data_IF_737434301043
#
_entry.id   IF_737434301043
#
_cell.length_a   1.000
_cell.length_b   1.000
_cell.length_c   1.000
_cell.angle_alpha   90.00
_cell.angle_beta   90.00
_cell.angle_gamma   90.00
#
_symmetry.space_group_name_H-M   'P 1'
#
loop_
_entity.id
_entity.type
_entity.pdbx_description
1 polymer ?
#
# COMPACT_ATOMS: atom_id res chain seq x y z
N UNK A 1 -40.59 -10.26 -8.37
CA UNK A 1 -40.73 -9.25 -9.52
C UNK A 1 -39.42 -8.47 -8.68
N UNK A 2 -38.03 -9.00 -9.80
CA UNK A 2 -36.87 -8.78 -9.16
C UNK A 2 -36.44 -7.43 -9.91
N UNK A 3 -35.75 -6.43 -8.98
CA UNK A 3 -35.42 -4.80 -9.37
C UNK A 3 -34.33 -5.15 -10.59
N UNK A 4 -34.61 -4.17 -12.23
CA UNK A 4 -33.95 -4.29 -12.83
C UNK A 4 -32.40 -3.92 -12.52
N UNK A 5 -31.16 -4.69 -13.60
CA UNK A 5 -30.00 -4.71 -13.39
C UNK A 5 -29.59 -3.42 -13.63
N UNK A 6 -28.69 -2.72 -12.72
CA UNK A 6 -28.23 -1.42 -12.35
C UNK A 6 -27.73 -0.76 -13.80
N UNK A 7 -28.07 0.41 -13.74
CA UNK A 7 -27.47 1.09 -15.22
C UNK A 7 -26.05 1.18 -14.80
N UNK A 8 -25.56 1.26 -16.27
CA UNK A 8 -23.47 1.20 -16.41
C UNK A 8 -22.92 2.60 -15.36
N UNK A 9 -24.04 3.82 -15.53
CA UNK A 9 -23.91 4.72 -14.99
C UNK A 9 -23.65 5.09 -13.85
N UNK A 10 -23.32 4.12 -12.70
CA UNK A 10 -23.31 4.77 -11.51
C UNK A 10 -21.80 4.36 -11.35
N UNK A 11 -20.62 5.20 -12.13
CA UNK A 11 -19.50 4.73 -11.81
C UNK A 11 -19.53 5.79 -10.28
N UNK A 12 -18.75 4.95 -9.61
CA UNK A 12 -18.38 4.78 -8.24
C UNK A 12 -17.64 6.30 -7.85
N UNK A 13 -17.91 7.24 -7.63
CA UNK A 13 -17.75 8.60 -6.94
C UNK A 13 -17.32 8.20 -5.26
N UNK A 14 -16.07 7.72 -5.25
CA UNK A 14 -15.57 7.55 -4.02
C UNK A 14 -15.11 8.34 -3.60
N UNK A 15 -15.57 9.14 -2.64
CA UNK A 15 -15.84 10.69 -2.05
C UNK A 15 -14.34 10.38 -0.79
N UNK A 16 -13.55 10.70 -1.15
CA UNK A 16 -12.59 10.53 -0.16
C UNK A 16 -12.96 11.44 0.97
N UNK A 17 -13.74 11.37 2.32
CA UNK A 17 -13.59 12.34 3.22
C UNK A 17 -12.60 12.85 3.63
N UNK A 18 -11.73 12.84 3.32
CA UNK A 18 -10.75 14.42 3.29
C UNK A 18 -9.71 14.30 2.00
N UNK A 19 -9.71 15.43 1.20
CA UNK A 19 -8.64 16.09 0.69
C UNK A 19 -7.14 15.63 1.03
N UNK A 20 -6.66 14.37 0.82
CA UNK A 20 -5.55 13.95 0.93
C UNK A 20 -4.10 15.04 0.29
N UNK A 21 -4.82 14.96 -0.93
CA UNK A 21 -3.66 15.67 -1.46
C UNK A 21 -4.68 16.89 -2.11
N UNK A 22 -4.62 18.06 -2.01
CA UNK A 22 -5.23 19.39 -2.92
C UNK A 22 -4.39 19.13 -4.52
N UNK A 23 -4.71 18.08 -5.31
CA UNK A 23 -4.28 17.97 -6.28
C UNK A 23 -4.97 19.16 -7.40
N UNK A 24 -5.79 19.76 -7.22
CA UNK A 24 -5.98 20.62 -7.76
C UNK A 24 -5.56 22.43 -7.54
N UNK A 25 -4.46 22.65 -7.05
CA UNK A 25 -3.72 23.66 -6.78
C UNK A 25 -2.54 23.69 -8.20
N UNK A 26 -2.66 24.98 -8.94
CA UNK A 26 -2.17 24.86 -10.28
C UNK A 26 -0.88 25.19 -9.60
N UNK A 27 0.43 23.70 -10.17
CA UNK A 27 1.74 24.29 -9.96
C UNK A 27 2.43 22.75 -8.63
N UNK A 28 1.00 22.24 -8.37
CA UNK A 28 2.01 21.09 -7.94
C UNK A 28 2.31 19.73 -8.97
N UNK A 29 3.74 19.96 -8.53
CA UNK A 29 4.48 18.90 -10.09
C UNK A 29 4.20 16.87 -9.58
N UNK A 30 2.98 16.78 -8.69
CA UNK A 30 2.84 15.62 -8.37
C UNK A 30 1.14 15.51 -8.86
N UNK A 31 0.71 16.14 -9.82
CA UNK A 31 -0.49 16.60 -9.85
C UNK A 31 -0.98 15.47 -11.43
N UNK A 32 -1.48 14.20 -10.38
CA UNK A 32 -1.74 13.06 -11.52
C UNK A 32 -2.66 13.52 -13.31
N UNK A 33 -2.38 13.41 -14.03
CA UNK A 33 -3.38 13.41 -15.17
C UNK A 33 -4.28 12.82 -14.86
N UNK A 34 -5.05 11.66 -14.14
CA UNK A 34 -6.34 10.72 -13.85
C UNK A 34 -6.40 11.27 -12.49
N UNK A 35 -7.44 11.54 -12.31
CA UNK A 35 -7.99 11.90 -10.71
C UNK A 35 -8.11 10.52 -9.95
N UNK A 36 -8.20 9.81 -10.43
CA UNK A 36 -9.02 8.22 -10.31
C UNK A 36 -7.33 7.31 -10.15
N UNK A 37 -6.12 8.17 -10.55
CA UNK A 37 -5.05 7.13 -10.47
C UNK A 37 -4.79 6.26 -9.54
N UNK A 38 -4.44 4.65 -9.24
CA UNK A 38 -3.64 4.45 -7.80
C UNK A 38 -2.41 5.14 -8.09
N UNK A 39 -2.21 5.31 -6.35
CA UNK A 39 -0.97 6.00 -6.04
C UNK A 39 -0.32 5.04 -5.37
N UNK A 40 1.49 5.69 -5.80
CA UNK A 40 2.53 4.52 -5.33
C UNK A 40 3.27 5.18 -4.24
N UNK A 41 3.11 4.61 -3.09
CA UNK A 41 3.67 4.91 -1.69
C UNK A 41 5.07 4.65 -1.79
N UNK A 42 6.39 4.78 -1.48
CA UNK A 42 7.79 3.78 -0.92
C UNK A 42 7.59 3.73 0.59
N UNK A 43 7.52 2.22 0.33
CA UNK A 43 7.87 1.86 2.29
C UNK A 43 9.30 2.22 2.73
N UNK A 44 9.41 2.97 3.09
CA UNK A 44 10.73 3.43 3.73
C UNK A 44 10.90 4.71 4.76
N UNK A 45 11.88 4.59 5.41
CA UNK A 45 12.14 5.82 6.44
C UNK A 45 13.56 6.47 6.00
N UNK A 46 14.47 6.31 4.90
CA UNK A 46 15.61 6.47 4.36
C UNK A 46 14.94 7.80 3.17
N UNK A 47 15.73 9.21 4.20
CA UNK A 47 15.04 10.41 3.08
C UNK A 47 16.19 10.22 2.07
N UNK A 48 17.30 9.74 1.98
CA UNK A 48 18.19 9.44 0.52
C UNK A 48 17.51 8.23 -0.52
N UNK A 49 16.95 7.58 0.29
CA UNK A 49 15.94 6.36 -0.66
C UNK A 49 14.52 7.29 -1.00
N UNK A 50 13.97 7.97 -0.44
CA UNK A 50 12.92 8.28 -0.67
C UNK A 50 12.85 9.47 -1.42
N UNK A 51 13.47 10.73 -1.39
CA UNK A 51 13.64 11.78 -1.97
C UNK A 51 13.89 11.75 -3.44
N UNK A 52 14.85 10.71 -4.20
CA UNK A 52 15.14 10.63 -5.81
C UNK A 52 13.82 10.13 -6.28
N UNK A 53 12.90 8.93 -5.65
CA UNK A 53 11.85 8.59 -6.24
C UNK A 53 11.21 10.09 -6.30
N UNK A 54 10.96 10.30 -4.82
CA UNK A 54 9.71 11.93 -5.05
C UNK A 54 10.26 12.78 -5.64
N UNK A 55 11.06 13.34 -6.12
CA UNK A 55 11.37 14.88 -7.47
C UNK A 55 11.41 13.86 -8.63
N UNK A 56 11.49 12.76 -8.89
CA UNK A 56 11.37 12.36 -10.37
C UNK A 56 9.87 11.89 -10.39
N UNK A 57 8.73 11.99 -9.34
CA UNK A 57 7.05 12.09 -9.60
C UNK A 57 6.81 10.53 -9.11
N UNK A 58 7.67 9.80 -8.92
CA UNK A 58 7.28 8.39 -8.97
C UNK A 58 6.58 8.21 -7.85
N UNK A 59 6.86 8.57 -6.48
CA UNK A 59 5.96 8.17 -5.19
C UNK A 59 5.13 9.63 -4.83
N UNK A 60 3.75 9.32 -4.47
CA UNK A 60 2.71 9.75 -3.68
C UNK A 60 2.79 10.26 -2.53
N UNK A 61 3.92 9.32 -1.86
CA UNK A 61 3.26 9.41 -0.46
C UNK A 61 4.52 7.91 0.10
N UNK A 62 4.30 7.76 1.51
CA UNK A 62 5.20 7.14 1.79
C UNK A 62 4.86 6.37 3.38
N UNK A 63 5.09 5.13 3.77
CA UNK A 63 4.95 4.66 4.94
C UNK A 63 6.12 4.08 5.18
N UNK A 64 5.79 4.45 6.87
CA UNK A 64 7.13 3.96 7.81
C UNK A 64 6.60 2.92 8.90
N UNK A 65 7.71 2.69 9.42
CA UNK A 65 7.41 1.43 10.99
C UNK A 65 8.68 1.74 11.37
N UNK A 66 8.63 0.89 12.88
CA UNK A 66 9.60 1.09 14.04
C UNK A 66 10.78 0.30 13.35
N UNK A 67 10.75 -0.82 12.44
CA UNK A 67 11.83 -1.64 11.86
C UNK A 67 12.39 -0.72 10.90
N UNK A 68 11.98 0.39 10.12
CA UNK A 68 12.04 1.35 8.71
C UNK A 68 13.00 2.69 9.67
N UNK A 69 12.28 2.91 10.38
CA UNK A 69 12.43 3.79 11.51
C UNK A 69 14.16 3.60 11.97
N UNK A 70 14.19 2.38 12.73
CA UNK A 70 15.55 1.60 13.02
C UNK A 70 16.75 1.82 12.03
N UNK A 71 16.22 0.98 10.61
CA UNK A 71 17.01 1.08 9.46
C UNK A 71 17.36 2.61 8.86
N UNK A 72 16.68 3.26 9.41
CA UNK A 72 17.49 5.06 8.85
C UNK A 72 17.83 5.77 10.02
N UNK A 73 18.40 4.98 10.75
CA UNK A 73 19.33 5.69 12.09
C UNK A 73 18.73 5.60 13.47
N UNK A 74 17.17 5.59 13.45
CA UNK A 74 16.61 6.42 14.57
C UNK A 74 17.27 5.87 15.94
N UNK A 75 18.02 6.39 16.95
CA UNK A 75 18.40 5.95 17.99
C UNK A 75 17.50 6.02 19.42
N UNK A 76 16.71 7.10 19.51
CA UNK A 76 15.68 7.06 20.38
C UNK A 76 14.49 7.34 19.79
N UNK A 77 12.83 7.37 20.72
CA UNK A 77 12.29 8.14 20.23
C UNK A 77 12.14 9.43 19.84
N UNK A 78 12.67 10.17 20.52
CA UNK A 78 12.79 11.58 20.20
C UNK A 78 13.81 11.77 18.59
N UNK A 79 14.88 11.20 18.49
CA UNK A 79 15.35 11.11 17.02
C UNK A 79 14.34 10.39 16.23
N UNK A 80 13.50 9.44 16.40
CA UNK A 80 12.74 8.62 15.29
C UNK A 80 11.31 9.99 14.63
N UNK A 81 11.05 10.63 16.43
CA UNK A 81 9.85 12.13 15.54
C UNK A 81 11.15 13.15 15.22
N UNK A 82 12.03 13.30 14.87
CA UNK A 82 12.98 13.86 13.95
C UNK A 82 12.96 13.90 12.74
N UNK A 83 13.27 12.59 12.70
CA UNK A 83 13.15 11.82 11.03
C UNK A 83 11.58 11.72 10.73
N UNK A 84 10.29 11.44 11.75
CA UNK A 84 9.66 11.53 10.62
C UNK A 84 9.01 13.28 10.38
N UNK A 85 9.31 14.00 11.52
CA UNK A 85 8.99 15.43 11.20
C UNK A 85 9.77 15.93 9.49
N UNK A 86 11.25 15.75 9.71
CA UNK A 86 12.00 15.69 8.30
C UNK A 86 10.72 14.93 7.33
N UNK A 87 10.87 13.66 6.86
CA UNK A 87 9.71 13.03 6.26
C UNK A 87 8.35 13.94 5.81
N UNK A 88 7.57 14.35 7.02
CA UNK A 88 6.68 15.13 6.33
C UNK A 88 7.09 16.60 6.32
N UNK A 89 8.03 17.14 6.06
CA UNK A 89 8.50 18.84 5.35
C UNK A 89 8.86 18.03 4.06
N UNK A 90 9.30 17.06 3.72
CA UNK A 90 9.91 16.84 2.43
C UNK A 90 8.67 16.54 1.34
N UNK A 91 8.05 15.72 2.21
CA UNK A 91 6.99 15.25 1.10
C UNK A 91 5.37 16.11 1.12
N UNK A 92 5.42 17.21 1.96
CA UNK A 92 4.24 18.20 2.34
C UNK A 92 4.01 18.31 0.71
N UNK A 93 2.47 18.52 0.40
CA UNK A 93 1.32 18.01 0.70
C UNK A 93 0.92 16.31 0.68
N UNK A 94 1.71 15.45 0.48
CA UNK A 94 2.15 14.14 0.25
C UNK A 94 1.49 13.29 1.47
N UNK A 95 0.91 12.04 1.42
CA UNK A 95 0.81 11.71 3.35
C UNK A 95 2.09 10.96 3.59
N UNK A 96 2.29 10.40 4.87
CA UNK A 96 3.30 10.12 5.65
C UNK A 96 2.78 9.28 6.81
N UNK A 97 2.96 8.07 6.54
CA UNK A 97 1.93 7.15 7.58
C UNK A 97 2.82 7.09 8.45
N UNK A 98 2.95 6.95 9.95
CA UNK A 98 3.76 7.10 11.14
C UNK A 98 3.17 5.96 12.24
N UNK A 99 3.80 5.03 12.99
CA UNK A 99 2.85 3.99 13.11
C UNK A 99 3.29 4.11 14.51
N UNK A 100 2.28 3.66 15.33
CA UNK A 100 1.92 3.85 16.78
C UNK A 100 2.73 2.48 17.66
N UNK A 101 3.67 2.28 18.65
CA UNK A 101 4.32 1.94 19.53
C UNK A 101 3.93 1.41 20.25
N UNK A 102 2.93 2.22 21.17
CA UNK A 102 2.26 1.85 22.18
C UNK A 102 1.32 0.73 22.10
N UNK A 103 1.00 -0.08 23.58
CA UNK A 103 -0.36 -0.92 23.20
C UNK A 103 -0.98 -0.80 24.30
N UNK A 104 -1.19 0.44 24.45
CA UNK A 104 -2.09 0.64 25.76
C UNK A 104 -3.02 2.00 25.05
N UNK A 105 -4.40 1.13 25.37
CA UNK A 105 -5.54 2.16 24.37
C UNK A 105 -5.14 4.07 24.55
N UNK A 106 -4.91 4.45 26.03
CA UNK A 106 -5.18 5.64 26.43
C UNK A 106 -3.28 6.28 25.79
N UNK A 107 -2.71 5.41 25.89
CA UNK A 107 -1.46 5.96 25.59
C UNK A 107 -1.02 5.65 24.21
N UNK A 108 -1.58 4.92 23.28
CA UNK A 108 -1.71 5.14 21.68
C UNK A 108 -2.58 6.42 21.21
N UNK A 109 -3.75 6.67 22.07
CA UNK A 109 -4.17 8.08 21.49
C UNK A 109 -3.69 9.08 21.65
N UNK A 110 -2.99 9.13 22.62
CA UNK A 110 -1.92 10.47 23.63
C UNK A 110 -0.94 10.14 22.14
N UNK A 111 0.24 9.44 22.05
CA UNK A 111 0.84 8.87 21.18
C UNK A 111 0.62 9.27 19.61
N UNK A 112 -0.25 9.03 19.10
CA UNK A 112 -1.32 9.58 17.79
C UNK A 112 -1.54 11.38 17.56
N UNK A 113 -2.06 11.75 18.85
CA UNK A 113 -1.97 12.75 19.08
C UNK A 113 -0.42 13.68 18.70
N UNK A 114 0.60 12.94 19.25
CA UNK A 114 1.65 13.56 18.93
C UNK A 114 2.07 13.31 18.08
N UNK A 115 1.90 12.70 16.96
CA UNK A 115 2.23 12.16 15.86
C UNK A 115 2.00 13.10 14.82
N UNK A 116 0.37 13.08 15.23
CA UNK A 116 -0.37 14.16 14.14
C UNK A 116 -0.08 15.54 14.25
N UNK A 117 0.67 15.90 15.00
CA UNK A 117 1.43 17.32 14.92
C UNK A 117 2.59 17.29 14.52
N UNK A 118 3.64 16.70 13.68
CA UNK A 118 4.21 16.51 13.37
C UNK A 118 4.61 17.24 11.68
N UNK A 119 3.17 17.21 11.30
CA UNK A 119 2.87 17.44 10.21
C UNK A 119 1.43 17.59 9.72
N UNK A 120 0.71 18.62 8.62
CA UNK A 120 -0.42 18.24 8.48
C UNK A 120 -0.86 16.89 7.63
N UNK A 121 0.12 16.62 6.91
CA UNK A 121 0.13 15.31 5.80
C UNK A 121 0.62 13.97 6.74
N UNK A 122 0.37 14.21 7.86
CA UNK A 122 0.51 12.93 8.77
C UNK A 122 -0.95 11.96 9.02
N UNK A 123 -0.40 10.67 8.35
CA UNK A 123 -1.65 9.80 8.80
C UNK A 123 -0.81 8.80 9.78
N UNK A 124 -1.88 8.33 10.98
CA UNK A 124 -1.45 7.43 11.84
C UNK A 124 -1.85 5.76 11.93
N UNK A 125 -0.55 5.35 11.81
CA UNK A 125 -0.50 3.69 11.24
C UNK A 125 -0.63 3.28 12.60
N UNK A 126 -2.09 2.92 12.54
CA UNK A 126 -2.73 1.51 13.77
C UNK A 126 -2.52 0.38 13.79
N UNK A 127 -1.70 -0.75 14.42
CA UNK A 127 -2.32 -2.09 14.15
C UNK A 127 -3.87 -2.60 14.68
N UNK A 128 -4.04 -3.66 13.55
CA UNK A 128 -5.46 -3.60 14.36
C UNK A 128 -5.43 -4.48 15.20
N UNK A 129 -4.49 -5.52 15.41
CA UNK A 129 -4.38 -6.61 16.23
C UNK A 129 -3.01 -7.08 16.60
N UNK A 130 -3.04 -8.03 17.30
CA UNK A 130 -1.71 -8.90 17.56
C UNK A 130 -1.35 -8.29 19.40
N UNK A 131 -2.32 -7.44 20.07
CA UNK A 131 -1.88 -7.37 21.32
C UNK A 131 -1.83 -8.47 22.07
N UNK A 132 -2.79 -9.52 21.87
CA UNK A 132 -2.21 -10.11 23.13
C UNK A 132 -1.47 -10.99 22.25
N UNK A 133 -0.47 -11.30 21.84
CA UNK A 133 0.59 -11.81 21.52
C UNK A 133 1.85 -11.13 22.27
N UNK A 134 1.60 -9.45 22.87
CA UNK A 134 2.54 -9.08 23.93
C UNK A 134 2.03 -9.53 25.10
N UNK A 135 0.89 -8.75 25.32
CA UNK A 135 -0.24 -8.76 26.76
C UNK A 135 -1.52 -9.58 27.06
N UNK A 136 -1.39 -11.32 27.05
CA UNK A 136 -2.24 -12.40 26.77
C UNK A 136 -3.78 -11.90 27.30
N UNK A 137 -3.56 -10.88 28.48
CA UNK A 137 -4.98 -10.12 28.64
C UNK A 137 -5.52 -8.99 28.00
N UNK A 138 -5.07 -8.42 27.29
CA UNK A 138 -5.22 -7.58 26.34
C UNK A 138 -6.34 -7.81 25.14
N UNK A 139 -7.02 -6.78 25.34
CA UNK A 139 -8.44 -6.72 24.12
C UNK A 139 -8.20 -7.09 22.59
N UNK A 140 -8.38 -7.90 22.09
CA UNK A 140 -8.26 -8.04 21.14
C UNK A 140 -8.75 -6.67 19.68
N UNK A 141 -9.70 -5.87 20.49
CA UNK A 141 -9.83 -5.00 19.25
C UNK A 141 -9.80 -3.46 20.04
N UNK A 142 -8.16 -3.30 20.73
CA UNK A 142 -8.31 -2.06 21.61
C UNK A 142 -7.44 -1.39 20.02
N UNK A 143 -7.24 -1.49 19.07
CA UNK A 143 -6.69 -0.93 17.92
C UNK A 143 -8.08 -0.14 16.88
N UNK A 144 -9.04 -1.34 17.22
CA UNK A 144 -10.43 -0.64 16.88
C UNK A 144 -11.08 0.40 17.35
N UNK A 145 -11.06 0.45 18.72
CA UNK A 145 -11.26 1.58 19.34
C UNK A 145 -10.54 2.92 19.54
N UNK A 146 -9.06 2.83 19.04
CA UNK A 146 -8.37 3.61 18.65
C UNK A 146 -8.65 4.12 17.56
N UNK A 147 -8.56 3.24 16.64
CA UNK A 147 -9.14 4.19 15.38
C UNK A 147 -10.51 5.05 15.29
N UNK A 148 -11.16 3.94 16.13
CA UNK A 148 -12.82 4.91 16.21
C UNK A 148 -12.11 6.12 16.80
N UNK A 149 -11.44 6.33 18.01
CA UNK A 149 -11.79 7.49 18.70
C UNK A 149 -10.78 8.67 17.85
N UNK A 150 -9.38 8.35 17.36
CA UNK A 150 -8.70 8.83 16.39
C UNK A 150 -9.67 10.33 15.57
N UNK A 151 -10.85 9.24 14.31
CA UNK A 151 -11.54 9.67 13.31
C UNK A 151 -12.86 10.57 14.48
N UNK A 152 -12.77 10.18 15.30
CA UNK A 152 -13.57 11.21 16.42
C UNK A 152 -13.04 12.28 16.62
N UNK A 153 -11.70 12.40 16.34
CA UNK A 153 -10.64 13.82 16.70
C UNK A 153 -10.21 14.00 15.31
N UNK A 154 -10.86 13.84 13.85
CA UNK A 154 -9.96 14.23 12.75
C UNK A 154 -9.10 13.90 12.55
N UNK A 155 -8.30 12.56 13.70
CA UNK A 155 -6.75 12.17 12.87
C UNK A 155 -7.10 11.45 12.25
N UNK A 156 -6.48 11.18 10.61
CA UNK A 156 -6.66 10.28 9.73
C UNK A 156 -5.61 8.94 10.38
N UNK A 157 -6.15 7.68 9.81
CA UNK A 157 -5.33 6.65 10.68
C UNK A 157 -5.10 5.65 9.24
N UNK A 158 -4.21 4.87 9.30
CA UNK A 158 -4.09 3.76 8.20
C UNK A 158 -3.47 2.55 9.54
N UNK A 159 -4.82 1.23 8.94
CA UNK A 159 -5.25 0.68 9.88
C UNK A 159 -3.94 -0.83 9.34
N UNK A 160 -2.83 -0.79 9.85
CA UNK A 160 -1.68 -1.92 9.60
C UNK A 160 -2.46 -3.12 10.20
N UNK A 161 -1.83 -3.88 9.82
CA UNK A 161 -1.26 -6.06 10.33
C UNK A 161 -2.51 -6.50 9.69
N UNK A 162 -3.16 -5.80 8.44
CA UNK A 162 -4.65 -6.63 8.20
C UNK A 162 -4.11 -7.82 7.46
N UNK A 163 -4.86 -9.37 7.73
CA UNK A 163 -4.46 -10.17 7.04
C UNK A 163 -5.46 -11.33 6.49
N UNK A 164 -6.74 -10.40 6.77
CA UNK A 164 -8.06 -10.73 5.75
C UNK A 164 -9.12 -9.28 5.62
N UNK A 165 -9.77 -10.27 4.78
CA UNK A 165 -10.98 -9.09 4.42
C UNK A 165 -11.87 -8.08 5.41
N UNK A 166 -12.39 -9.19 6.19
CA UNK A 166 -12.90 -8.78 7.53
C UNK A 166 -12.66 -8.08 8.45
N UNK A 167 -11.00 -7.55 8.76
CA UNK A 167 -10.46 -6.81 9.57
C UNK A 167 -10.04 -5.44 9.03
N UNK A 168 -10.31 -5.98 7.59
CA UNK A 168 -10.40 -4.29 6.78
C UNK A 168 -11.99 -3.39 7.16
N UNK A 169 -12.94 -4.38 6.34
CA UNK A 169 -14.08 -4.08 6.60
C UNK A 169 -14.53 -3.19 8.46
N UNK A 170 -14.02 -4.24 9.10
CA UNK A 170 -13.90 -3.61 10.97
C UNK A 170 -13.05 -2.16 11.09
N UNK A 171 -12.06 -2.21 10.22
CA UNK A 171 -10.94 -0.53 10.32
C UNK A 171 -12.05 -0.05 9.61
N UNK A 172 -12.76 0.01 8.36
CA UNK A 172 -13.50 0.55 7.54
C UNK A 172 -14.52 1.42 8.54
N UNK A 173 -15.65 0.66 9.44
CA UNK A 173 -16.58 0.79 10.10
C UNK A 173 -16.24 1.41 11.29
N UNK A 174 -14.74 1.56 11.68
CA UNK A 174 -14.22 2.53 13.09
C UNK A 174 -13.68 3.68 12.86
N UNK A 175 -13.97 4.21 10.95
CA UNK A 175 -13.25 5.43 10.42
C UNK A 175 -12.14 5.33 9.53
N UNK A 176 -11.14 4.25 9.64
CA UNK A 176 -10.20 4.26 9.07
C UNK A 176 -10.54 4.92 7.65
N UNK A 177 -9.01 5.89 7.86
CA UNK A 177 -8.70 6.47 6.21
C UNK A 177 -8.02 5.52 5.10
N UNK A 178 -7.24 4.60 5.19
CA UNK A 178 -6.49 3.62 4.72
C UNK A 178 -6.46 1.71 5.26
N UNK A 179 -6.58 1.10 5.11
CA UNK A 179 -6.33 -0.26 5.18
C UNK A 179 -5.15 -0.75 4.61
N UNK A 180 -4.30 -1.50 5.69
CA UNK A 180 -3.13 -1.58 4.83
C UNK A 180 -3.04 -3.60 4.90
N UNK A 181 -3.68 -4.26 4.02
CA UNK A 181 -3.22 -5.38 3.91
C UNK A 181 -2.08 -5.74 3.50
N UNK A 182 -1.29 -6.93 4.06
CA UNK A 182 -0.26 -7.39 3.91
C UNK A 182 0.09 -8.63 3.49
N UNK A 183 -0.20 -8.21 1.87
CA UNK A 183 0.04 -9.12 0.83
C UNK A 183 0.84 -10.25 1.19
N UNK A 184 2.57 -9.39 0.96
CA UNK A 184 3.61 -10.37 0.88
C UNK A 184 4.06 -11.50 2.25
N UNK A 185 3.39 -10.77 3.35
CA UNK A 185 3.74 -11.89 4.40
C UNK A 185 2.69 -13.25 4.30
N UNK A 186 1.36 -12.42 4.00
CA UNK A 186 0.44 -13.88 3.45
C UNK A 186 0.43 -14.59 2.83
N UNK A 187 0.81 -14.06 1.50
CA UNK A 187 1.71 -15.03 0.21
C UNK A 187 2.48 -16.12 0.95
N UNK A 188 3.94 -15.37 1.43
CA UNK A 188 4.52 -15.77 2.20
C UNK A 188 4.31 -17.08 3.61
N UNK A 189 3.32 -17.01 3.67
CA UNK A 189 2.68 -17.73 4.92
C UNK A 189 2.06 -18.99 4.18
N UNK A 190 1.01 -18.34 3.33
CA UNK A 190 0.57 -19.45 2.28
C UNK A 190 1.66 -20.47 1.95
N UNK A 191 2.13 -19.62 1.27
CA UNK A 191 3.52 -20.53 0.46
C UNK A 191 4.39 -21.42 1.58
N UNK A 192 4.60 -21.00 2.69
CA UNK A 192 5.00 -22.16 3.68
C UNK A 192 4.84 -22.90 4.12
N UNK A 193 3.11 -23.22 4.19
CA UNK A 193 2.37 -23.78 5.01
C UNK A 193 1.38 -24.98 4.45
N UNK A 194 0.82 -24.08 2.94
CA UNK A 194 -0.09 -24.75 1.90
C UNK A 194 0.51 -25.25 0.83
N UNK A 195 1.66 -24.86 0.58
CA UNK A 195 2.65 -25.55 -0.84
C UNK A 195 3.67 -25.07 -0.30
N UNK A 196 4.55 -26.09 0.16
CA UNK A 196 6.02 -25.94 0.67
C UNK A 196 6.83 -26.19 -0.55
N UNK A 197 6.83 -27.26 -1.53
CA UNK A 197 7.16 -27.20 -3.10
C UNK A 197 7.82 -25.93 -4.23
N UNK A 198 6.68 -24.73 -3.42
CA UNK A 198 6.96 -24.35 -4.40
C UNK A 198 8.33 -23.22 -3.72
N UNK A 199 9.33 -23.33 -4.33
CA UNK A 199 10.87 -23.49 -4.38
C UNK A 199 10.71 -21.48 -3.59
N UNK A 200 11.34 -21.33 -2.76
CA UNK A 200 11.26 -19.91 -1.76
C UNK A 200 11.60 -18.95 -2.64
N UNK A 201 10.38 -18.03 -3.35
CA UNK A 201 10.77 -16.81 -3.13
C UNK A 201 10.46 -15.77 -4.55
N UNK A 202 11.04 -17.07 -5.55
CA UNK A 202 10.89 -15.84 -6.81
C UNK A 202 9.71 -15.83 -7.85
N UNK A 203 8.56 -16.47 -7.27
CA UNK A 203 7.25 -16.12 -7.98
C UNK A 203 6.45 -16.77 -7.00
N UNK A 204 6.06 -15.72 -6.18
CA UNK A 204 4.58 -15.42 -5.13
C UNK A 204 3.52 -15.86 -5.98
N UNK A 205 3.59 -14.96 -7.69
CA UNK A 205 2.34 -15.25 -8.39
C UNK A 205 2.68 -16.46 -9.33
N UNK A 206 2.23 -17.71 -8.59
CA UNK A 206 2.55 -19.12 -9.34
C UNK A 206 1.21 -19.29 -9.55
N UNK A 207 0.42 -19.63 -10.64
CA UNK A 207 -0.92 -20.51 -11.34
C UNK A 207 0.19 -21.52 -12.28
N UNK A 208 -0.53 -22.54 -11.60
CA UNK A 208 -0.39 -23.20 -12.48
C UNK A 208 -0.87 -23.18 -14.10
N UNK A 209 -2.04 -23.31 -14.07
CA UNK A 209 -2.97 -23.41 -15.47
C UNK A 209 -2.02 -22.70 -15.91
N UNK A 210 -1.21 -21.69 -15.91
CA UNK A 210 -0.48 -20.28 -16.76
C UNK A 210 0.71 -21.09 -17.04
N UNK A 211 1.12 -22.02 -17.13
CA UNK A 211 1.96 -22.26 -17.52
C UNK A 211 2.15 -22.92 -19.43
N UNK A 212 2.79 -22.78 -20.18
CA UNK A 212 3.10 -23.50 -20.99
C UNK A 212 3.94 -24.56 -21.51
N UNK A 213 3.85 -25.43 -22.40
CA UNK A 213 4.12 -26.45 -22.46
C UNK A 213 5.56 -27.09 -21.78
N UNK A 214 6.12 -25.74 -21.78
CA UNK A 214 7.84 -26.40 -21.20
C UNK A 214 7.94 -25.72 -19.90
N UNK A 215 7.02 -25.55 -19.16
CA UNK A 215 6.68 -25.29 -17.62
C UNK A 215 6.82 -23.49 -17.87
N UNK A 216 7.46 -23.34 -18.52
CA UNK A 216 7.00 -21.19 -18.22
C UNK A 216 5.70 -20.80 -17.81
N UNK A 217 5.50 -19.84 -16.95
CA UNK A 217 4.52 -18.64 -17.07
C UNK A 217 4.10 -17.84 -18.29
N UNK A 218 3.55 -18.12 -18.71
CA UNK A 218 3.03 -17.78 -20.11
C UNK A 218 1.85 -16.43 -20.07
N UNK A 219 1.10 -16.07 -18.75
CA UNK A 219 0.40 -15.67 -18.64
C UNK A 219 0.07 -14.76 -17.32
N UNK A 220 0.12 -13.68 -17.32
CA UNK A 220 0.14 -12.68 -16.27
C UNK A 220 -1.45 -12.93 -15.48
N UNK A 221 -0.85 -13.26 -14.20
CA UNK A 221 -2.45 -13.01 -13.20
C UNK A 221 -3.22 -12.20 -13.49
N UNK A 222 -3.34 -11.19 -14.37
CA UNK A 222 -3.94 -9.80 -14.51
C UNK A 222 -5.58 -10.96 -15.21
N UNK A 223 -5.37 -11.87 -15.90
CA UNK A 223 -6.58 -12.39 -16.36
C UNK A 223 -7.23 -12.63 -15.33
N UNK A 224 -7.15 -13.54 -15.09
CA UNK A 224 -7.36 -13.66 -13.14
C UNK A 224 -8.77 -12.82 -12.72
N UNK A 225 -7.66 -11.86 -12.12
CA UNK A 225 -8.05 -10.75 -11.03
C UNK A 225 -9.03 -10.30 -12.06
N UNK A 226 -9.18 -9.68 -13.41
CA UNK A 226 -10.15 -9.13 -14.37
C UNK A 226 -11.47 -10.52 -14.19
N UNK A 227 -11.05 -11.13 -14.56
CA UNK A 227 -12.32 -12.56 -14.24
C UNK A 227 -12.96 -12.98 -12.96
N UNK A 228 -12.44 -12.42 -11.92
CA UNK A 228 -12.92 -13.14 -10.75
C UNK A 228 -12.90 -14.68 -10.32
N UNK A 229 -11.42 -14.94 -11.18
CA UNK A 229 -10.49 -16.24 -10.95
C UNK A 229 -9.59 -16.57 -9.77
N UNK A 230 -9.62 -17.79 -9.11
CA UNK A 230 -9.19 -18.17 -7.93
C UNK A 230 -7.53 -17.72 -7.90
N UNK A 231 -6.99 -16.86 -7.48
CA UNK A 231 -5.53 -16.81 -7.48
C UNK A 231 -5.12 -17.73 -6.39
N UNK A 232 -4.26 -17.88 -6.55
CA UNK A 232 -3.11 -19.07 -6.03
C UNK A 232 -2.35 -18.36 -4.70
N UNK A 233 -2.11 -17.40 -5.43
CA UNK A 233 -1.81 -16.14 -4.66
C UNK A 233 -1.92 -15.39 -3.05
N UNK A 234 -2.52 -16.12 -1.97
CA UNK A 234 -3.05 -15.48 -1.20
C UNK A 234 -3.10 -14.11 -1.04
N UNK A 235 -1.94 -12.88 -1.13
CA UNK A 235 -1.61 -11.89 -0.71
C UNK A 235 -2.89 -11.03 -1.83
N UNK A 236 -2.27 -10.98 -3.05
CA UNK A 236 -3.33 -10.85 -4.75
C UNK A 236 -4.58 -10.96 -4.28
N UNK A 237 -5.36 -12.62 -3.98
CA UNK A 237 -6.51 -13.00 -3.58
C UNK A 237 -7.03 -12.02 -2.23
N UNK A 238 -6.50 -11.48 -1.46
CA UNK A 238 -6.88 -11.05 0.18
C UNK A 238 -7.39 -9.09 -0.51
N UNK A 239 -6.29 -8.97 -1.98
CA UNK A 239 -6.61 -7.86 -2.25
C UNK A 239 -7.62 -7.45 -2.94
N UNK A 240 -8.20 -8.60 -3.73
CA UNK A 240 -9.30 -8.62 -4.75
C UNK A 240 -10.63 -8.60 -4.10
N UNK A 241 -10.14 -9.69 -3.06
CA UNK A 241 -11.78 -10.08 -1.67
C UNK A 241 -12.02 -8.49 -1.01
N UNK A 242 -10.91 -7.98 -0.92
CA UNK A 242 -11.41 -6.41 0.03
C UNK A 242 -11.83 -5.29 -1.22
N UNK A 243 -11.21 -5.44 -1.94
CA UNK A 243 -11.25 -4.67 -3.19
C UNK A 243 -13.29 -4.55 -3.74
N UNK A 244 -13.82 -6.34 -4.33
CA UNK A 244 -15.17 -6.34 -4.30
C UNK A 244 -15.65 -6.02 -3.01
N UNK A 245 -15.75 -6.81 -1.99
CA UNK A 245 -16.64 -6.38 -0.93
C UNK A 245 -16.86 -4.55 -0.47
N UNK A 246 -15.75 -3.81 -0.57
CA UNK A 246 -15.35 -2.34 -0.54
C UNK A 246 -16.45 -1.45 -1.37
N UNK A 247 -16.12 -2.17 -2.95
CA UNK A 247 -16.92 -2.02 -4.32
C UNK A 247 -18.42 -2.51 -4.09
N UNK A 248 -18.78 -3.78 -3.13
CA UNK A 248 -20.28 -3.97 -3.73
C UNK A 248 -20.73 -3.16 -1.81
N UNK A 249 -19.97 -2.55 -1.50
CA UNK A 249 -20.92 -1.36 0.15
C UNK A 249 -20.21 0.11 -0.08
N UNK A 250 -19.89 0.29 -1.72
CA UNK A 250 -19.27 1.54 -1.45
C UNK A 250 -18.90 2.27 0.06
N UNK A 251 -17.80 1.46 0.14
CA UNK A 251 -16.60 1.60 1.24
C UNK A 251 -15.61 2.73 0.74
N UNK A 252 -15.29 4.03 1.58
CA UNK A 252 -14.43 4.94 1.24
C UNK A 252 -13.60 5.07 1.31
N UNK A 253 -13.09 3.95 2.21
CA UNK A 253 -11.91 3.64 2.84
C UNK A 253 -10.94 2.83 1.63
N UNK A 254 -9.37 3.84 1.64
CA UNK A 254 -8.81 3.08 0.75
C UNK A 254 -8.01 1.86 0.77
N UNK A 255 -7.70 1.05 0.04
CA UNK A 255 -6.99 -0.29 0.06
C UNK A 255 -5.62 0.11 -0.45
N UNK A 256 -4.48 0.51 0.59
CA UNK A 256 -3.27 0.36 0.18
C UNK A 256 -2.57 -0.92 0.88
N UNK A 257 -2.36 -1.44 -0.36
CA UNK A 257 -1.59 -2.97 -0.59
C UNK A 257 -0.17 -2.48 -0.04
N UNK A 258 0.51 -3.41 0.56
CA UNK A 258 1.51 -3.83 1.51
C UNK A 258 2.45 -4.93 1.70
N UNK A 259 3.64 -4.40 1.62
CA UNK A 259 4.46 -5.62 2.01
C UNK A 259 5.08 -6.59 0.88
N UNK A 260 5.18 -5.96 -0.47
CA UNK A 260 5.17 -6.39 -1.84
C UNK A 260 6.85 -6.95 -1.94
N UNK A 261 6.91 -8.32 -2.80
CA UNK A 261 8.07 -8.94 -2.65
C UNK A 261 8.91 -8.44 -4.08
N UNK A 262 8.09 -8.54 -4.90
CA UNK A 262 8.26 -8.47 -6.46
C UNK A 262 7.06 -7.67 -7.32
N UNK A 263 8.05 -7.73 -8.55
CA UNK A 263 6.94 -6.48 -9.40
C UNK A 263 5.83 -7.22 -9.99
N UNK A 264 5.68 -8.60 -10.38
CA UNK A 264 4.29 -9.34 -10.72
C UNK A 264 3.26 -8.45 -9.29
N UNK A 265 3.87 -8.91 -8.20
CA UNK A 265 2.48 -8.07 -7.11
C UNK A 265 1.85 -6.73 -7.59
N UNK A 266 3.09 -6.08 -7.54
CA UNK A 266 2.25 -4.27 -8.31
C UNK A 266 1.89 -4.59 -9.16
N UNK A 267 1.65 -5.47 -10.24
CA UNK A 267 0.81 -5.18 -11.08
C UNK A 267 -0.66 -6.03 -10.67
N UNK A 268 -1.13 -6.88 -9.89
CA UNK A 268 -1.89 -7.57 -10.04
C UNK A 268 -2.49 -7.23 -8.92
N UNK A 269 -1.79 -5.93 -7.81
CA UNK A 269 -2.31 -5.72 -6.57
C UNK A 269 -3.40 -4.16 -7.33
N UNK A 270 -2.79 -3.29 -8.83
CA UNK A 270 -3.40 -2.93 -9.38
C UNK A 270 -4.56 -3.19 -9.92
N UNK A 271 -4.48 -4.38 -10.62
CA UNK A 271 -5.85 -5.15 -11.37
C UNK A 271 -6.72 -5.60 -10.29
N UNK A 272 -6.41 -5.86 -9.11
CA UNK A 272 -6.70 -6.39 -8.07
C UNK A 272 -7.89 -5.59 -7.40
N UNK A 273 -7.30 -3.97 -8.02
CA UNK A 273 -8.31 -2.37 -7.31
C UNK A 273 -7.99 -2.11 -6.23
N UNK A 274 -6.71 -2.39 -5.99
CA UNK A 274 -5.52 -1.43 -4.55
C UNK A 274 -5.94 0.44 -5.18
N UNK A 275 -6.13 1.19 -4.14
CA UNK A 275 -6.17 2.37 -4.43
C UNK A 275 -4.53 3.12 -4.42
N UNK A 276 -3.75 2.62 -3.45
CA UNK A 276 -2.48 2.91 -3.55
C UNK A 276 -1.58 1.21 -3.11
N UNK A 277 -0.40 1.43 -3.88
CA UNK A 277 0.32 0.29 -3.34
C UNK A 277 1.88 1.14 -2.44
N UNK A 278 2.28 0.94 -1.56
CA UNK A 278 3.21 0.74 -0.62
C UNK A 278 4.39 -0.07 -0.75
N UNK A 279 5.55 0.32 -1.48
CA UNK A 279 6.64 -0.63 -2.24
C UNK A 279 8.09 -0.10 -1.58
N UNK A 280 9.04 -1.53 -1.36
CA UNK A 280 10.28 -0.86 -1.08
C UNK A 280 10.80 -0.52 -2.29
N UNK A 281 12.11 1.15 -1.61
CA UNK A 281 12.47 1.65 -2.56
C UNK A 281 13.20 0.50 -3.20
N UNK A 282 13.96 -0.19 -2.84
CA UNK A 282 14.90 -1.20 -3.97
C UNK A 282 13.87 -2.24 -5.28
N UNK A 283 12.53 -2.34 -5.00
CA UNK A 283 11.80 -2.64 -5.90
C UNK A 283 11.34 -1.95 -6.55
N UNK A 284 11.12 -0.63 -6.56
CA UNK A 284 10.96 0.16 -6.94
C UNK A 284 11.81 0.80 -8.31
N UNK A 285 13.11 0.51 -8.13
CA UNK A 285 14.27 0.81 -8.46
C UNK A 285 14.12 -0.07 -9.67
N UNK A 286 13.56 -1.27 -9.30
CA UNK A 286 14.05 -2.39 -10.66
C UNK A 286 12.74 -1.93 -11.58
N UNK A 287 11.50 -1.66 -11.34
CA UNK A 287 10.81 -1.17 -12.40
C UNK A 287 10.78 -0.79 -13.62
N UNK A 288 12.22 0.30 -13.19
CA UNK A 288 12.16 0.91 -14.51
C UNK A 288 13.53 0.04 -15.03
N UNK A 289 13.70 -1.01 -14.81
CA UNK A 289 15.14 -1.56 -15.64
C UNK A 289 14.34 -2.78 -16.08
N UNK A 290 14.16 -2.76 -17.57
CA UNK A 290 13.80 -3.92 -18.62
C UNK A 290 15.06 -4.08 -19.77
N UNK A 291 15.18 -4.98 -20.00
CA UNK A 291 16.01 -5.30 -21.14
C UNK A 291 15.80 -5.18 -22.19
N UNK A 292 14.22 -4.91 -22.68
CA UNK A 292 13.96 -4.90 -23.62
C UNK A 292 14.16 -3.41 -24.03
N UNK A 293 14.05 -2.44 -22.90
CA UNK A 293 14.39 -0.93 -23.14
C UNK A 293 15.58 -0.60 -23.29
N UNK A 294 16.53 -1.24 -22.58
CA UNK A 294 18.08 -1.23 -22.55
C UNK A 294 18.07 -1.54 -24.14
N UNK A 295 17.99 -2.68 -24.85
CA UNK A 295 17.99 -3.25 -25.81
C UNK A 295 17.14 -1.95 -27.41
N UNK A 296 16.41 -1.67 -26.74
CA UNK A 296 15.52 0.11 -27.48
C UNK A 296 16.63 1.00 -27.31
N UNK A 297 16.86 1.21 -26.24
CA UNK A 297 17.76 2.73 -26.17
C UNK A 297 19.45 2.28 -26.86
N UNK A 298 19.76 1.04 -26.63
CA UNK A 298 21.23 0.95 -27.66
C UNK A 298 20.53 1.52 -28.99
N UNK A 299 19.57 0.65 -29.68
CA UNK A 299 19.54 1.02 -30.91
C UNK A 299 19.36 2.46 -31.26
N UNK A 300 18.31 3.35 -30.54
CA UNK A 300 17.99 4.84 -30.58
C UNK A 300 19.19 4.94 -30.95
N UNK A 301 20.36 4.84 -29.73
CA UNK A 301 21.49 5.38 -29.90
C UNK A 301 22.13 5.68 -31.06
N UNK A 302 22.12 4.58 -31.57
CA UNK A 302 22.89 4.12 -32.87
C UNK A 302 22.52 4.78 -34.17
N UNK A 303 21.17 4.38 -34.45
CA UNK A 303 20.62 4.87 -35.45
C UNK A 303 20.28 6.59 -35.23
N UNK A 304 20.48 7.16 -34.21
CA UNK A 304 20.85 8.65 -33.53
C UNK A 304 22.04 9.39 -34.39
N UNK A 305 23.25 8.67 -34.95
CA UNK A 305 24.30 9.15 -35.52
C UNK A 305 24.13 9.58 -36.53
N UNK A 306 23.34 8.89 -37.35
CA UNK A 306 22.93 9.10 -39.02
C UNK A 306 22.24 10.76 -39.02
N UNK A 307 22.04 11.09 -37.86
CA UNK A 307 21.22 12.77 -37.97
C UNK A 307 22.57 13.63 -37.17
N UNK A 308 23.77 13.04 -37.26
CA UNK A 308 24.86 14.27 -36.68
C UNK A 308 24.87 14.02 -34.97
N UNK A 309 24.03 13.43 -34.24
CA UNK A 309 24.06 13.39 -32.73
C UNK A 309 25.03 12.62 -32.17
#
# INVERSE_FOLDING_TARGET
MFPPPFSSDAMFTRKSLMPIVNVDKPGNPLKHPAPKAPRIFCDSATRSEIEPLFRAGIVNGITTNPTLLKKAGAKSWEHAKEIMKDLCALLRPNPVSLELTELDEEKMVRQAEELAMLGDNSVIKVPIGGYRAVNSAADPFTGLRVIRRLWEKGIRTNTTLCFNTTQCLWAANAGATYVSPFLGRLADYGYKHDQPERGAGNSLYWVEDHKNSKGDQVMHNSEYVARGGALKDAGARLIFEISAVFANYQITTEILAASFRNQVQITECLLAGADILTVPAPLLATVADHPLSDEGMKAFVEDSKAFGK
#
